data_IF_336899761603
#
_entry.id   IF_336899761603
#
_cell.length_a   1.000
_cell.length_b   1.000
_cell.length_c   1.000
_cell.angle_alpha   90.00
_cell.angle_beta   90.00
_cell.angle_gamma   90.00
#
_symmetry.space_group_name_H-M   'P 1'
#
loop_
_entity.id
_entity.type
_entity.pdbx_description
1 polymer ?
#
# COMPACT_ATOMS: atom_id res chain seq x y z
N UNK A 1 26.19 -12.82 3.53
CA UNK A 1 26.96 -13.95 2.97
C UNK A 1 25.89 -14.78 2.59
N UNK A 2 25.58 -14.92 1.43
CA UNK A 2 24.45 -15.39 0.47
C UNK A 2 25.18 -17.23 0.56
N UNK A 3 24.27 -17.80 1.24
CA UNK A 3 24.83 -19.54 0.92
C UNK A 3 23.95 -19.72 -0.19
N UNK A 4 24.25 -19.96 -1.68
CA UNK A 4 23.86 -20.87 -2.23
C UNK A 4 23.66 -22.12 -2.53
N UNK A 5 23.13 -23.04 -2.25
CA UNK A 5 22.94 -24.39 -2.51
C UNK A 5 22.56 -24.68 -3.95
N UNK A 6 23.30 -25.89 -4.41
CA UNK A 6 23.10 -26.38 -5.68
C UNK A 6 21.94 -27.05 -5.66
N UNK A 7 20.96 -26.82 -6.83
CA UNK A 7 20.05 -27.20 -7.36
C UNK A 7 20.52 -28.91 -8.45
N UNK A 8 20.26 -29.64 -7.70
CA UNK A 8 20.00 -30.95 -8.57
C UNK A 8 19.53 -31.14 -9.26
N UNK A 9 19.74 -31.16 -10.87
CA UNK A 9 18.41 -31.58 -11.55
C UNK A 9 18.27 -32.73 -11.61
N UNK A 10 16.84 -33.20 -11.21
CA UNK A 10 16.27 -34.57 -11.82
C UNK A 10 16.09 -35.63 -13.01
N UNK A 11 17.22 -36.41 -12.84
CA UNK A 11 17.31 -37.51 -13.67
C UNK A 11 16.20 -38.33 -13.56
N UNK A 12 15.39 -38.31 -15.00
CA UNK A 12 14.41 -39.54 -15.38
C UNK A 12 15.37 -40.75 -15.76
N UNK A 13 15.50 -41.69 -15.28
CA UNK A 13 16.02 -42.93 -15.75
C UNK A 13 14.91 -44.06 -15.76
N UNK A 14 14.23 -44.27 -17.05
CA UNK A 14 13.25 -44.84 -17.81
C UNK A 14 13.89 -46.59 -17.79
N UNK A 15 13.38 -48.08 -17.18
CA UNK A 15 13.89 -48.60 -16.92
C UNK A 15 12.68 -49.59 -18.03
N UNK A 16 12.64 -50.38 -19.02
CA UNK A 16 11.57 -50.97 -19.40
C UNK A 16 11.28 -52.76 -18.97
N UNK A 17 10.08 -52.37 -18.12
CA UNK A 17 9.32 -53.31 -17.39
C UNK A 17 9.35 -53.52 -15.96
N UNK A 18 9.34 -52.53 -15.25
CA UNK A 18 9.67 -51.98 -13.83
C UNK A 18 8.07 -51.43 -13.25
N UNK A 19 7.63 -52.20 -12.24
CA UNK A 19 6.72 -51.44 -11.29
C UNK A 19 7.62 -49.94 -11.00
N UNK A 20 6.42 -49.18 -11.27
CA UNK A 20 6.93 -47.78 -9.98
C UNK A 20 7.37 -47.76 -8.87
N UNK A 21 8.11 -48.30 -8.09
CA UNK A 21 8.67 -47.66 -6.87
C UNK A 21 8.60 -46.31 -6.79
N UNK A 22 7.49 -45.52 -6.05
CA UNK A 22 8.10 -44.39 -5.43
C UNK A 22 9.29 -43.96 -4.42
N UNK A 23 10.20 -43.87 -5.19
CA UNK A 23 10.86 -43.10 -4.88
C UNK A 23 10.61 -41.63 -3.33
N UNK A 24 10.81 -42.13 -2.37
CA UNK A 24 9.91 -41.16 -1.29
C UNK A 24 10.92 -40.00 -1.92
N UNK A 25 9.86 -38.52 -1.93
CA UNK A 25 10.42 -37.15 -2.39
C UNK A 25 10.52 -37.14 -0.96
N UNK A 26 11.95 -36.69 -0.53
CA UNK A 26 12.56 -36.23 1.24
C UNK A 26 11.66 -34.84 1.30
N UNK A 27 10.39 -34.85 1.39
CA UNK A 27 10.33 -33.49 1.78
C UNK A 27 11.16 -32.96 3.36
N UNK A 28 11.69 -31.74 2.60
CA UNK A 28 12.68 -31.28 3.52
C UNK A 28 12.04 -30.82 4.66
N UNK A 29 12.50 -31.36 5.71
CA UNK A 29 11.05 -31.45 6.98
C UNK A 29 12.22 -30.21 7.56
N UNK A 30 10.76 -28.74 7.60
CA UNK A 30 10.82 -27.95 8.38
C UNK A 30 11.43 -27.60 9.82
N UNK A 31 12.69 -27.07 9.67
CA UNK A 31 13.52 -27.16 11.31
C UNK A 31 12.04 -26.38 12.02
N UNK A 32 11.44 -25.51 12.00
CA UNK A 32 10.80 -25.36 13.42
C UNK A 32 9.32 -26.03 13.70
N UNK A 33 8.93 -25.93 14.73
CA UNK A 33 8.14 -26.95 15.42
C UNK A 33 6.71 -26.45 15.37
N UNK A 34 5.82 -26.64 15.20
CA UNK A 34 4.04 -26.31 15.44
C UNK A 34 4.16 -26.25 17.26
N UNK A 35 3.73 -24.49 17.55
CA UNK A 35 3.82 -24.39 18.89
C UNK A 35 2.55 -24.64 19.36
N UNK A 36 1.65 -24.82 20.45
CA UNK A 36 0.62 -24.68 21.34
C UNK A 36 0.39 -23.32 21.72
N UNK A 37 -0.58 -22.48 21.67
CA UNK A 37 -0.88 -21.19 22.55
C UNK A 37 0.50 -21.11 23.49
N UNK A 38 -0.02 -21.99 24.96
CA UNK A 38 0.87 -22.31 26.11
C UNK A 38 2.11 -21.93 25.29
N UNK A 39 2.81 -22.87 24.54
CA UNK A 39 4.20 -23.23 24.22
C UNK A 39 4.48 -21.33 23.46
N UNK A 40 3.87 -21.25 22.79
CA UNK A 40 4.25 -19.56 22.25
C UNK A 40 4.61 -18.73 23.36
N UNK A 41 4.06 -18.23 24.37
CA UNK A 41 3.34 -17.65 25.46
C UNK A 41 4.70 -18.01 25.92
N UNK A 42 5.32 -19.11 26.54
CA UNK A 42 6.25 -19.86 27.05
C UNK A 42 7.78 -19.35 25.98
N UNK A 43 7.31 -19.23 24.88
CA UNK A 43 8.64 -18.67 24.38
C UNK A 43 9.22 -16.84 24.25
N UNK A 44 7.74 -16.20 24.67
CA UNK A 44 7.74 -14.87 24.72
C UNK A 44 8.51 -15.08 26.10
N UNK A 45 7.90 -15.23 27.39
CA UNK A 45 8.70 -15.92 28.77
C UNK A 45 10.54 -15.83 28.88
N UNK A 46 10.44 -16.85 28.05
CA UNK A 46 11.86 -17.84 27.78
C UNK A 46 12.91 -16.71 27.33
N UNK A 47 12.70 -16.00 26.39
CA UNK A 47 13.25 -14.74 25.53
C UNK A 47 13.06 -13.47 26.43
N UNK A 48 12.90 -13.43 27.52
CA UNK A 48 12.62 -12.40 28.44
C UNK A 48 11.65 -11.36 28.39
N UNK A 49 10.72 -11.52 27.80
CA UNK A 49 9.52 -10.69 28.00
C UNK A 49 8.81 -10.47 29.31
N UNK A 50 8.38 -9.80 29.86
CA UNK A 50 7.09 -9.40 30.97
C UNK A 50 6.11 -9.42 30.56
N UNK A 51 5.42 -10.58 30.82
CA UNK A 51 4.03 -11.01 30.91
C UNK A 51 3.12 -10.74 32.42
N UNK A 52 2.30 -9.83 32.27
CA UNK A 52 1.76 -9.59 33.64
C UNK A 52 -0.21 -10.01 33.62
N UNK A 53 -0.42 -10.18 32.65
CA UNK A 53 -1.56 -10.96 32.45
C UNK A 53 -1.50 -12.41 30.90
N UNK A 54 -0.91 -13.55 31.70
CA UNK A 54 -1.24 -14.90 30.42
C UNK A 54 -2.39 -14.97 29.77
N UNK A 55 -3.45 -14.79 30.41
CA UNK A 55 -4.81 -14.54 29.85
C UNK A 55 -4.75 -14.26 28.46
N UNK A 56 -4.51 -12.68 28.69
CA UNK A 56 -4.22 -11.63 28.04
C UNK A 56 -3.48 -11.90 26.72
N UNK A 57 -2.49 -12.45 26.78
CA UNK A 57 -1.35 -12.75 26.10
C UNK A 57 -2.24 -13.74 25.22
N UNK A 58 -2.70 -15.51 25.95
CA UNK A 58 -3.42 -16.21 24.94
C UNK A 58 -4.55 -15.71 24.74
N UNK A 59 -4.95 -14.91 24.57
CA UNK A 59 -6.38 -14.41 23.88
C UNK A 59 -5.94 -13.56 22.92
N UNK A 60 -4.60 -12.66 22.75
CA UNK A 60 -4.26 -12.26 21.74
C UNK A 60 -3.73 -12.67 20.45
N UNK A 61 -3.14 -14.01 21.03
CA UNK A 61 -2.80 -15.22 20.46
C UNK A 61 -3.00 -15.97 19.66
N UNK A 62 -4.81 -16.22 20.09
CA UNK A 62 -5.71 -16.41 19.58
C UNK A 62 -6.39 -15.84 18.61
N UNK A 63 -6.39 -14.92 19.10
CA UNK A 63 -6.76 -13.59 18.16
C UNK A 63 -6.14 -12.98 16.91
N UNK A 64 -5.18 -12.75 16.92
CA UNK A 64 -4.18 -11.94 16.25
C UNK A 64 -3.06 -13.01 15.43
N UNK A 65 -2.60 -13.86 16.61
CA UNK A 65 -1.45 -14.71 15.76
C UNK A 65 -0.07 -14.17 16.63
N UNK A 66 0.46 -15.17 16.74
CA UNK A 66 1.80 -15.32 16.93
C UNK A 66 2.80 -15.18 16.20
N UNK A 67 2.69 -14.99 14.58
CA UNK A 67 4.10 -14.41 13.97
C UNK A 67 3.29 -12.65 13.63
N UNK A 68 2.57 -12.74 13.66
CA UNK A 68 1.55 -10.59 13.35
C UNK A 68 2.40 -10.15 14.71
N UNK A 69 2.06 -10.99 16.16
CA UNK A 69 2.54 -9.76 16.95
C UNK A 69 3.90 -9.84 17.51
N UNK A 70 4.76 -11.10 16.69
CA UNK A 70 5.74 -11.34 17.08
C UNK A 70 6.55 -9.66 16.17
N UNK A 71 6.10 -9.76 14.77
CA UNK A 71 6.45 -8.76 13.97
C UNK A 71 6.29 -7.18 14.30
N UNK A 72 5.42 -7.08 15.93
CA UNK A 72 5.75 -5.55 16.58
C UNK A 72 6.15 -5.65 17.77
N UNK A 73 7.14 -7.11 17.89
CA UNK A 73 7.73 -7.01 19.17
C UNK A 73 9.59 -7.38 18.58
N UNK A 74 9.67 -6.86 17.50
CA UNK A 74 10.77 -6.95 16.72
C UNK A 74 11.51 -5.73 17.25
N UNK A 75 11.93 -4.96 17.44
CA UNK A 75 12.21 -3.70 18.13
C UNK A 75 12.77 -3.48 19.50
N UNK A 76 11.73 -4.56 20.13
CA UNK A 76 12.43 -4.82 21.30
C UNK A 76 13.27 -6.24 21.74
N UNK A 77 13.95 -6.73 20.19
CA UNK A 77 14.40 -7.95 19.74
C UNK A 77 16.15 -7.63 19.92
N UNK A 78 16.52 -8.06 20.87
CA UNK A 78 18.47 -8.80 20.20
C UNK A 78 18.14 -9.51 19.95
N UNK A 79 18.92 -9.42 18.33
CA UNK A 79 19.43 -10.32 17.43
C UNK A 79 21.01 -11.13 18.48
N UNK A 80 21.87 -10.33 19.05
CA UNK A 80 23.17 -10.68 19.16
C UNK A 80 22.74 -11.92 20.42
N UNK A 81 21.88 -11.70 21.89
CA UNK A 81 21.87 -12.36 22.86
C UNK A 81 20.49 -13.19 22.11
N UNK A 82 19.61 -13.24 21.08
CA UNK A 82 18.53 -13.64 21.35
C UNK A 82 17.40 -13.09 22.54
N UNK A 83 17.45 -12.48 22.88
CA UNK A 83 16.58 -11.98 24.14
C UNK A 83 15.83 -10.83 23.52
N UNK A 84 14.82 -10.35 24.62
CA UNK A 84 14.06 -8.93 24.63
C UNK A 84 14.85 -7.84 25.37
N UNK A 85 14.92 -6.64 25.23
CA UNK A 85 15.54 -5.81 25.81
C UNK A 85 14.99 -6.06 27.38
N UNK A 86 15.33 -5.84 28.30
CA UNK A 86 15.47 -5.54 29.62
C UNK A 86 13.84 -4.10 30.14
N UNK A 87 13.00 -5.52 30.77
CA UNK A 87 11.49 -4.51 30.76
C UNK A 87 11.24 -4.67 29.48
N UNK A 88 11.04 -5.14 28.51
CA UNK A 88 9.98 -5.31 27.42
C UNK A 88 8.98 -6.10 27.72
N UNK A 89 7.68 -5.78 27.84
CA UNK A 89 6.32 -5.65 27.68
C UNK A 89 5.62 -6.28 26.88
N UNK A 90 4.78 -7.34 26.95
CA UNK A 90 3.91 -7.89 26.20
C UNK A 90 2.80 -7.25 25.58
N UNK A 91 2.44 -6.40 27.06
CA UNK A 91 1.37 -4.98 26.85
C UNK A 91 1.55 -3.89 25.58
N UNK A 92 3.26 -3.24 25.82
CA UNK A 92 3.37 -2.42 24.57
C UNK A 92 3.45 -3.42 23.35
N UNK A 93 3.85 -4.33 22.75
CA UNK A 93 3.58 -5.16 22.12
C UNK A 93 2.23 -4.86 21.07
N UNK A 94 1.34 -4.80 22.32
CA UNK A 94 -0.34 -4.64 21.66
C UNK A 94 -0.75 -3.39 21.78
N UNK A 95 -0.50 -2.57 22.42
CA UNK A 95 -0.45 -1.22 22.19
C UNK A 95 0.00 -0.50 20.88
N UNK A 96 0.90 -1.47 20.14
CA UNK A 96 1.76 -0.76 19.18
C UNK A 96 1.08 -1.42 18.04
N UNK A 97 0.60 -2.93 18.27
CA UNK A 97 -0.23 -3.49 17.30
C UNK A 97 -1.98 -2.40 17.07
N UNK A 98 -2.27 -2.03 18.46
CA UNK A 98 -3.20 -1.52 18.37
C UNK A 98 -3.18 0.14 17.53
N UNK A 99 -2.53 0.41 17.41
CA UNK A 99 -1.94 2.24 17.10
C UNK A 99 -1.99 1.93 15.92
N UNK A 100 -1.44 0.71 15.02
CA UNK A 100 -1.12 0.49 13.45
C UNK A 100 -2.22 0.42 13.05
N UNK A 101 -3.08 -0.45 13.94
CA UNK A 101 -4.61 -1.05 13.09
C UNK A 101 -5.25 0.66 13.01
N UNK A 102 -5.27 1.02 14.35
CA UNK A 102 -5.91 2.56 13.85
C UNK A 102 -5.48 3.68 13.15
N UNK A 103 -3.98 3.94 12.88
CA UNK A 103 -3.30 4.37 12.08
C UNK A 103 -3.61 3.64 10.64
N UNK A 104 -4.30 2.65 10.26
CA UNK A 104 -3.99 2.04 8.94
C UNK A 104 -6.00 2.15 8.67
N UNK A 105 -6.36 2.59 9.54
CA UNK A 105 -7.80 2.58 8.96
C UNK A 105 -8.48 4.05 8.83
N UNK A 106 -7.59 4.86 9.58
CA UNK A 106 -7.47 6.15 9.18
C UNK A 106 -6.92 6.77 7.85
N UNK A 107 -5.97 6.52 7.56
CA UNK A 107 -5.13 6.54 6.56
C UNK A 107 -6.06 5.54 5.48
N UNK A 108 -6.39 4.49 5.38
CA UNK A 108 -7.66 3.88 4.39
C UNK A 108 -8.77 4.72 4.10
N UNK A 109 -9.41 5.12 5.56
CA UNK A 109 -10.79 6.75 5.38
C UNK A 109 -10.40 7.30 4.18
N UNK A 110 -9.30 7.65 4.54
CA UNK A 110 -8.66 9.33 3.75
C UNK A 110 -8.30 8.65 1.96
N UNK A 111 -7.60 7.70 1.91
CA UNK A 111 -7.55 7.12 0.88
C UNK A 111 -8.51 6.81 -0.36
N UNK A 112 -9.48 6.09 0.51
CA UNK A 112 -10.84 5.42 -0.42
C UNK A 112 -11.48 7.05 -0.86
N UNK A 113 -11.38 7.77 0.02
CA UNK A 113 -11.99 9.34 -0.71
C UNK A 113 -11.14 10.35 -2.31
N UNK A 114 -9.69 10.05 -1.77
CA UNK A 114 -9.01 10.40 -2.63
C UNK A 114 -9.32 8.97 -4.21
N UNK A 115 -9.51 8.31 -3.39
CA UNK A 115 -9.49 7.20 -5.28
C UNK A 115 -10.59 7.83 -5.85
N UNK A 116 -11.76 7.92 -5.25
CA UNK A 116 -13.28 8.30 -5.65
C UNK A 116 -13.50 9.36 -6.02
N UNK A 117 -12.55 10.65 -5.72
CA UNK A 117 -12.17 11.88 -6.09
C UNK A 117 -11.42 11.81 -7.84
N UNK A 118 -10.43 10.54 -7.84
CA UNK A 118 -9.28 10.87 -8.94
C UNK A 118 -10.02 10.04 -9.95
N UNK A 119 -11.35 9.01 -9.60
CA UNK A 119 -12.24 8.54 -10.38
C UNK A 119 -12.98 9.48 -11.35
N UNK A 120 -13.65 10.38 -10.37
CA UNK A 120 -13.90 11.27 -11.02
C UNK A 120 -13.30 12.55 -11.99
N UNK A 121 -12.12 12.71 -11.24
CA UNK A 121 -11.56 13.85 -12.06
C UNK A 121 -10.93 13.31 -14.11
N UNK A 122 -10.19 11.77 -13.15
CA UNK A 122 -9.95 11.24 -14.84
C UNK A 122 -11.02 11.40 -16.07
N UNK A 123 -12.31 10.73 -15.18
CA UNK A 123 -13.59 10.64 -16.36
C UNK A 123 -13.72 12.06 -16.72
N UNK A 124 -13.74 13.06 -16.04
CA UNK A 124 -13.77 14.65 -16.71
C UNK A 124 -13.02 14.85 -17.44
N UNK A 125 -11.66 14.10 -17.46
CA UNK A 125 -10.63 14.73 -18.14
C UNK A 125 -10.21 13.75 -19.57
N UNK A 126 -11.41 13.03 -19.82
CA UNK A 126 -11.61 11.86 -20.84
C UNK A 126 -12.69 12.61 -21.65
N UNK A 127 -13.31 13.04 -21.10
CA UNK A 127 -14.79 13.53 -21.85
C UNK A 127 -14.38 14.50 -22.96
N UNK A 128 -13.44 15.33 -22.65
CA UNK A 128 -13.30 16.11 -23.74
C UNK A 128 -13.12 15.77 -25.07
N UNK A 129 -13.13 14.87 -25.26
CA UNK A 129 -12.82 13.88 -26.54
C UNK A 129 -14.44 13.64 -27.14
N UNK A 130 -15.10 13.63 -26.34
CA UNK A 130 -17.02 13.50 -26.80
C UNK A 130 -17.00 12.28 -26.97
N UNK A 131 -16.30 11.06 -26.88
CA UNK A 131 -16.71 9.86 -26.90
C UNK A 131 -16.74 9.08 -25.91
N UNK A 132 -17.88 8.30 -25.19
CA UNK A 132 -18.19 7.58 -24.52
C UNK A 132 -17.27 6.31 -24.03
N UNK A 133 -16.54 5.99 -25.28
CA UNK A 133 -15.93 4.57 -25.38
C UNK A 133 -14.17 4.90 -25.21
N UNK A 134 -13.58 6.52 -24.79
CA UNK A 134 -12.52 7.08 -24.99
C UNK A 134 -11.70 6.00 -25.10
N UNK A 135 -11.47 5.11 -23.88
CA UNK A 135 -10.53 4.52 -23.19
C UNK A 135 -9.86 3.57 -24.78
N UNK A 136 -10.79 2.93 -25.28
CA UNK A 136 -10.74 1.94 -27.61
C UNK A 136 -9.98 2.92 -28.18
N UNK A 137 -9.58 4.80 -27.85
CA UNK A 137 -9.27 4.95 -28.82
C UNK A 137 -7.69 5.23 -28.08
N UNK A 138 -7.02 4.55 -29.21
CA UNK A 138 -5.28 4.45 -29.04
C UNK A 138 -4.82 5.90 -29.09
N UNK A 139 -4.84 6.45 -29.53
CA UNK A 139 -4.17 7.96 -30.26
C UNK A 139 -4.15 8.82 -28.76
N UNK A 140 -5.23 9.04 -27.98
CA UNK A 140 -5.07 9.57 -26.84
C UNK A 140 -3.91 9.20 -25.63
N UNK A 141 -3.06 8.10 -25.88
CA UNK A 141 -1.99 7.12 -25.45
C UNK A 141 -0.63 7.80 -26.39
N UNK A 142 0.29 7.80 -25.36
CA UNK A 142 1.68 7.99 -25.63
C UNK A 142 2.52 6.67 -26.38
N UNK A 143 2.29 5.82 -25.69
CA UNK A 143 3.00 4.39 -26.01
C UNK A 143 2.34 3.25 -25.84
N UNK A 144 1.87 2.97 -27.67
CA UNK A 144 1.05 1.73 -28.05
C UNK A 144 1.06 0.24 -27.16
N UNK A 145 2.55 0.06 -27.56
CA UNK A 145 2.65 -1.35 -26.66
C UNK A 145 2.35 -1.24 -24.88
N UNK A 146 2.47 -0.22 -24.18
CA UNK A 146 1.48 -0.26 -23.05
C UNK A 146 0.04 0.00 -23.29
N UNK A 147 -0.38 1.15 -24.48
CA UNK A 147 -1.46 0.91 -24.34
C UNK A 147 -2.26 -0.64 -24.57
N UNK A 148 -1.92 -1.16 -25.45
CA UNK A 148 -2.20 -2.75 -24.97
C UNK A 148 -2.28 -3.57 -24.46
N UNK A 149 -1.11 -3.56 -23.22
CA UNK A 149 -0.63 -3.87 -21.68
C UNK A 149 -1.96 -3.59 -20.89
N UNK A 150 -2.21 -2.00 -20.62
CA UNK A 150 -3.32 -1.34 -19.87
C UNK A 150 -4.90 -1.96 -20.46
N UNK A 151 -5.09 -2.06 -21.77
CA UNK A 151 -6.02 -2.66 -22.09
C UNK A 151 -7.03 -3.77 -21.67
N UNK A 152 -5.27 -4.45 -21.97
CA UNK A 152 -5.55 -6.35 -21.27
C UNK A 152 -6.22 -6.38 -20.00
N UNK A 153 -5.30 -5.27 -19.20
CA UNK A 153 -5.77 -5.60 -17.53
C UNK A 153 -7.48 -4.89 -17.63
N UNK A 154 -7.78 -3.59 -18.06
CA UNK A 154 -9.01 -3.16 -18.37
C UNK A 154 -9.86 -4.09 -18.68
N UNK A 155 -9.94 -4.70 -19.96
CA UNK A 155 -10.74 -5.80 -19.94
C UNK A 155 -10.86 -6.41 -19.20
N UNK A 156 -10.07 -7.51 -18.45
CA UNK A 156 -10.13 -8.37 -17.17
C UNK A 156 -10.84 -7.80 -15.68
N UNK A 157 -10.79 -7.04 -15.64
CA UNK A 157 -11.30 -5.98 -14.23
C UNK A 157 -12.46 -5.74 -14.73
N UNK A 158 -12.73 -5.34 -15.84
CA UNK A 158 -14.31 -5.28 -16.26
C UNK A 158 -15.02 -6.79 -16.38
N UNK A 159 -14.65 -7.91 -16.99
CA UNK A 159 -14.49 -9.12 -17.42
C UNK A 159 -15.49 -9.99 -16.20
N UNK A 160 -14.27 -9.67 -14.64
CA UNK A 160 -14.62 -10.10 -13.49
C UNK A 160 -15.71 -9.40 -12.89
N UNK A 161 -16.12 -8.02 -13.07
CA UNK A 161 -17.13 -7.55 -12.57
C UNK A 161 -18.56 -8.19 -12.14
N UNK A 162 -19.21 -7.90 -11.49
CA UNK A 162 -20.41 -8.48 -11.31
C UNK A 162 -21.39 -7.50 -11.07
N UNK A 163 -20.79 -5.96 -10.82
CA UNK A 163 -21.21 -5.28 -10.53
C UNK A 163 -23.07 -4.85 -11.98
N UNK A 164 -23.75 -4.17 -11.03
CA UNK A 164 -25.29 -4.44 -12.00
C UNK A 164 -25.23 -3.24 -13.41
N UNK A 165 -24.41 -2.48 -13.13
CA UNK A 165 -24.27 -1.31 -14.27
C UNK A 165 -23.06 -2.08 -15.22
N UNK A 166 -22.35 -2.78 -15.15
CA UNK A 166 -21.53 -3.44 -15.92
C UNK A 166 -22.23 -4.74 -16.82
N UNK A 167 -23.09 -5.39 -16.12
CA UNK A 167 -24.16 -6.28 -16.94
C UNK A 167 -25.09 -6.15 -17.34
N UNK A 168 -25.65 -4.78 -16.99
CA UNK A 168 -26.71 -3.81 -18.16
C UNK A 168 -26.01 -3.40 -19.21
N UNK A 169 -24.71 -3.61 -19.73
CA UNK A 169 -24.07 -2.64 -20.60
C UNK A 169 -23.67 -4.10 -21.33
N UNK A 170 -23.25 -5.00 -20.81
CA UNK A 170 -23.08 -6.72 -21.42
C UNK A 170 -24.68 -7.06 -22.29
N UNK A 171 -25.39 -6.80 -21.16
CA UNK A 171 -27.06 -7.27 -21.74
C UNK A 171 -27.73 -6.53 -22.81
N UNK A 172 -27.83 -4.75 -22.44
CA UNK A 172 -28.46 -3.89 -23.59
C UNK A 172 -27.54 -3.60 -24.49
N UNK A 173 -26.47 -3.34 -24.31
CA UNK A 173 -25.01 -2.24 -25.12
C UNK A 173 -24.23 -3.03 -26.37
N UNK A 174 -24.38 -4.16 -26.17
CA UNK A 174 -23.47 -5.64 -26.94
C UNK A 174 -22.19 -5.18 -25.93
N UNK A 175 -21.72 -4.90 -24.68
CA UNK A 175 -21.02 -5.28 -24.21
C UNK A 175 -20.03 -3.57 -24.57
N UNK A 176 -20.55 -3.31 -24.84
CA UNK A 176 -20.12 -1.37 -24.91
C UNK A 176 -19.92 -0.92 -23.42
N UNK A 177 -18.75 -1.03 -22.91
CA UNK A 177 -18.54 -0.26 -21.55
C UNK A 177 -18.37 1.23 -21.51
N UNK A 178 -18.70 2.00 -21.23
CA UNK A 178 -18.54 4.10 -21.39
C UNK A 178 -17.33 3.96 -19.96
N UNK A 179 -16.61 5.06 -20.87
CA UNK A 179 -15.28 5.27 -19.69
C UNK A 179 -15.94 5.42 -18.11
N UNK A 180 -17.12 6.01 -18.26
CA UNK A 180 -17.62 5.97 -16.59
C UNK A 180 -17.67 4.83 -15.77
N UNK A 181 -18.47 3.85 -16.34
CA UNK A 181 -18.45 2.92 -15.85
C UNK A 181 -17.17 1.71 -15.79
N UNK A 182 -16.74 2.27 -16.99
CA UNK A 182 -15.38 1.10 -16.46
C UNK A 182 -14.63 1.82 -15.90
N UNK A 183 -14.29 2.93 -14.96
CA UNK A 183 -13.49 3.33 -14.39
C UNK A 183 -13.81 3.02 -12.79
N UNK A 184 -15.20 2.51 -12.55
CA UNK A 184 -15.82 2.62 -11.07
C UNK A 184 -15.16 1.30 -10.41
N UNK A 185 -14.86 0.16 -12.19
CA UNK A 185 -14.31 -1.51 -11.39
C UNK A 185 -12.80 -1.72 -11.42
N UNK A 186 -12.40 -0.02 -12.36
CA UNK A 186 -11.17 -0.32 -11.88
C UNK A 186 -10.25 -0.46 -10.93
N UNK A 187 -9.14 -1.24 -10.93
CA UNK A 187 -8.29 -0.91 -9.53
C UNK A 187 -7.79 0.30 -9.20
N UNK A 188 -7.06 0.44 -8.29
CA UNK A 188 -6.44 1.83 -8.26
C UNK A 188 -4.80 1.95 -9.23
N UNK A 189 -4.26 0.91 -9.11
CA UNK A 189 -3.16 0.75 -9.77
C UNK A 189 -3.09 0.87 -11.39
N UNK A 190 -4.52 0.62 -11.86
CA UNK A 190 -4.54 0.48 -13.55
C UNK A 190 -5.49 1.76 -13.81
N UNK A 191 -6.42 2.90 -12.52
CA UNK A 191 -6.14 3.96 -13.24
C UNK A 191 -4.93 4.48 -13.18
N UNK A 192 -3.94 4.05 -12.07
CA UNK A 192 -2.31 4.89 -12.51
C UNK A 192 -1.67 4.32 -13.61
N UNK A 193 -1.79 2.89 -14.12
CA UNK A 193 -1.03 3.02 -15.26
C UNK A 193 -1.97 3.58 -17.20
N UNK A 194 -3.46 3.93 -16.30
CA UNK A 194 -4.41 4.62 -17.50
C UNK A 194 -3.68 6.05 -17.82
N UNK A 195 -3.46 7.19 -16.89
CA UNK A 195 -2.70 7.99 -16.45
C UNK A 195 -1.38 8.40 -16.60
N UNK A 196 -0.46 7.51 -16.04
CA UNK A 196 0.82 7.15 -17.01
C UNK A 196 1.15 7.12 -18.33
N UNK A 197 0.57 7.13 -18.87
CA UNK A 197 0.21 6.48 -20.70
C UNK A 197 -0.60 7.73 -21.23
N UNK A 198 -1.36 8.60 -20.49
CA UNK A 198 -1.88 9.58 -21.40
C UNK A 198 -0.80 10.50 -21.96
N UNK A 199 -1.14 10.88 -23.34
CA UNK A 199 -0.80 11.85 -23.67
C UNK A 199 -0.53 13.42 -23.54
N UNK A 200 0.41 14.16 -22.99
CA UNK A 200 0.53 15.23 -22.42
C UNK A 200 0.86 16.43 -23.66
N UNK A 201 1.05 17.66 -23.09
CA UNK A 201 0.39 18.91 -23.85
C UNK A 201 -0.58 19.86 -23.71
N UNK A 202 -0.78 20.98 -24.19
CA UNK A 202 -1.90 21.83 -23.96
C UNK A 202 -2.97 21.10 -24.45
N UNK A 203 -4.11 21.39 -23.59
CA UNK A 203 -5.39 20.82 -24.03
C UNK A 203 -5.55 19.24 -23.58
N UNK A 204 -4.61 18.52 -23.46
CA UNK A 204 -4.52 17.17 -22.97
C UNK A 204 -5.24 17.10 -22.53
N UNK A 205 -5.77 15.30 -22.16
CA UNK A 205 -6.91 14.89 -21.22
C UNK A 205 -6.04 14.73 -19.75
N UNK A 206 -4.21 14.61 -19.56
CA UNK A 206 -3.44 14.62 -18.87
C UNK A 206 -3.66 16.28 -18.60
N UNK A 207 -3.19 17.48 -18.85
CA UNK A 207 -3.41 18.82 -18.60
C UNK A 207 -4.56 19.02 -17.73
N UNK A 208 -5.57 18.86 -18.14
CA UNK A 208 -6.80 18.34 -17.92
C UNK A 208 -7.12 18.06 -16.13
N UNK A 209 -6.56 16.61 -16.08
CA UNK A 209 -6.37 15.97 -14.59
C UNK A 209 -5.42 16.48 -14.15
N UNK A 210 -4.49 17.04 -14.52
CA UNK A 210 -3.08 17.66 -13.76
C UNK A 210 -3.45 18.94 -12.99
N UNK A 211 -4.69 19.97 -13.94
CA UNK A 211 -5.01 21.19 -13.19
C UNK A 211 -5.33 20.86 -11.82
N UNK A 212 -6.23 19.70 -11.13
CA UNK A 212 -6.93 19.09 -10.34
C UNK A 212 -5.92 19.23 -8.86
N UNK A 213 -4.76 19.31 -9.16
CA UNK A 213 -3.48 18.94 -8.19
C UNK A 213 -2.66 19.78 -8.36
N UNK A 214 -2.86 21.03 -8.80
CA UNK A 214 -1.48 22.62 -9.07
C UNK A 214 -1.07 22.12 -7.19
N UNK A 215 0.31 22.97 -7.21
CA UNK A 215 0.56 23.22 -6.10
C UNK A 215 1.75 24.57 -6.09
N UNK A 216 2.04 25.15 -5.00
CA UNK A 216 2.69 26.57 -5.17
C UNK A 216 4.04 26.40 -5.68
N UNK A 217 4.93 26.60 -6.37
CA UNK A 217 6.35 26.38 -6.83
C UNK A 217 7.10 27.45 -6.15
N UNK A 218 8.48 27.17 -6.04
CA UNK A 218 9.51 28.08 -5.38
C UNK A 218 9.00 29.47 -5.37
N UNK A 219 8.65 29.81 -6.77
CA UNK A 219 8.36 31.16 -6.85
C UNK A 219 6.94 31.77 -6.38
N UNK A 220 6.27 30.61 -6.09
CA UNK A 220 4.76 31.13 -5.46
C UNK A 220 3.77 30.67 -6.47
N UNK A 221 3.87 30.26 -7.70
CA UNK A 221 3.00 30.51 -9.41
C UNK A 221 2.81 28.34 -8.97
N UNK A 222 1.13 29.02 -9.05
CA UNK A 222 0.45 27.60 -9.04
C UNK A 222 0.57 26.94 -10.12
N UNK A 223 1.21 25.63 -10.34
CA UNK A 223 1.92 24.96 -11.24
C UNK A 223 1.25 23.28 -11.31
N UNK A 224 1.08 22.65 -12.70
CA UNK A 224 0.66 21.42 -13.01
C UNK A 224 1.79 20.44 -12.28
N UNK A 225 1.39 19.41 -11.67
CA UNK A 225 2.60 18.60 -11.67
C UNK A 225 3.06 17.90 -12.92
N UNK A 226 4.03 17.31 -13.15
CA UNK A 226 4.97 16.81 -14.25
C UNK A 226 4.05 15.44 -14.17
N UNK A 227 3.53 14.55 -15.23
CA UNK A 227 3.21 13.35 -15.38
C UNK A 227 4.24 12.06 -14.30
N UNK A 228 5.12 12.68 -14.34
CA UNK A 228 6.18 11.69 -13.67
C UNK A 228 5.47 11.75 -11.90
N UNK A 229 5.60 12.91 -11.80
CA UNK A 229 5.44 13.43 -10.25
C UNK A 229 3.80 13.03 -10.10
N UNK A 230 2.76 13.43 -10.67
CA UNK A 230 1.35 13.03 -10.29
C UNK A 230 1.18 11.30 -10.04
N UNK A 231 1.85 10.78 -11.84
CA UNK A 231 1.85 9.25 -11.40
C UNK A 231 2.97 8.28 -10.29
N UNK A 232 3.77 9.06 -9.72
CA UNK A 232 5.12 8.52 -8.51
C UNK A 232 4.04 8.51 -7.41
N UNK A 233 2.89 10.07 -6.89
CA UNK A 233 1.89 10.47 -6.01
C UNK A 233 1.07 9.04 -6.00
N UNK A 234 0.10 8.86 -7.07
CA UNK A 234 -0.52 7.84 -7.31
C UNK A 234 -0.27 6.50 -6.86
N UNK A 235 1.35 6.09 -7.34
CA UNK A 235 1.81 5.16 -6.79
C UNK A 235 1.94 4.69 -6.01
N UNK A 236 2.14 5.60 -4.89
CA UNK A 236 2.67 5.27 -3.36
C UNK A 236 1.49 5.18 -2.85
N UNK A 237 0.51 6.51 -2.95
CA UNK A 237 -0.68 5.95 -2.23
C UNK A 237 -1.31 4.68 -2.59
N UNK A 238 -1.64 3.93 -3.93
CA UNK A 238 -1.79 2.98 -4.23
C UNK A 238 -1.19 1.63 -3.27
N UNK A 239 0.39 1.89 -3.15
CA UNK A 239 0.69 0.85 -2.20
C UNK A 239 0.54 0.78 -1.02
N UNK A 240 -0.06 2.16 -0.67
CA UNK A 240 -0.32 2.03 0.71
C UNK A 240 -1.40 1.81 0.85
N UNK A 241 -2.35 2.13 0.38
CA UNK A 241 -3.87 1.39 0.44
C UNK A 241 -3.64 0.01 0.31
N UNK A 242 -3.15 -0.96 -0.29
CA UNK A 242 -2.95 -1.97 -0.89
C UNK A 242 -2.39 -2.48 0.88
N UNK A 243 -1.40 -1.69 1.65
CA UNK A 243 -0.84 -2.22 2.82
C UNK A 243 -2.05 -2.44 3.72
N UNK A 244 -3.05 -1.31 4.32
CA UNK A 244 -4.27 -0.68 4.98
C UNK A 244 -5.16 -2.24 4.54
N UNK A 245 -5.69 -2.10 3.33
CA UNK A 245 -6.52 -3.18 3.26
C UNK A 245 -5.72 -4.65 3.51
N UNK A 246 -4.65 -4.85 3.24
CA UNK A 246 -4.07 -6.34 3.51
C UNK A 246 -3.86 -6.50 5.01
N UNK A 247 -4.07 -5.42 5.88
CA UNK A 247 -4.11 -5.47 7.16
C UNK A 247 -2.72 -5.42 7.33
N UNK A 248 -1.70 -5.21 6.50
CA UNK A 248 0.02 -5.33 6.62
C UNK A 248 0.08 -3.93 7.68
N UNK A 249 1.45 -4.36 8.41
CA UNK A 249 2.01 -3.49 9.33
C UNK A 249 2.56 -2.33 8.70
N UNK A 250 2.40 -0.80 9.25
CA UNK A 250 2.50 -0.11 8.06
C UNK A 250 3.56 0.42 9.26
N UNK A 251 3.13 0.83 10.88
CA UNK A 251 4.92 1.44 11.57
C UNK A 251 5.88 0.24 11.41
N UNK A 252 6.97 1.73 11.33
CA UNK A 252 8.49 0.89 11.48
C UNK A 252 8.67 -0.11 10.56
N UNK A 253 8.30 0.29 8.61
CA UNK A 253 7.97 -0.82 7.57
C UNK A 253 8.56 0.24 6.40
N UNK A 254 9.54 -0.15 5.96
CA UNK A 254 9.59 0.46 4.50
C UNK A 254 8.88 0.64 3.45
N UNK A 255 8.83 1.22 2.94
CA UNK A 255 7.97 1.32 1.75
C UNK A 255 8.56 1.90 0.28
N UNK A 256 8.98 0.35 -0.45
CA UNK A 256 9.60 0.86 -1.50
C UNK A 256 9.05 1.45 -2.57
N UNK A 257 8.31 2.07 -2.41
CA UNK A 257 7.26 2.78 -3.11
C UNK A 257 7.09 4.38 -2.94
N UNK A 258 8.25 4.78 -3.46
CA UNK A 258 8.91 6.62 -2.76
C UNK A 258 7.89 7.35 -4.12
N UNK A 259 7.18 8.31 -3.38
CA UNK A 259 6.74 9.76 -4.21
C UNK A 259 7.56 10.41 -4.46
N UNK A 260 7.42 11.37 -5.61
CA UNK A 260 8.45 12.52 -5.63
C UNK A 260 7.85 13.80 -4.25
N UNK A 261 9.12 14.09 -3.65
CA UNK A 261 8.42 15.39 -3.04
C UNK A 261 8.65 16.46 -3.53
N UNK A 262 7.75 17.22 -2.98
CA UNK A 262 8.16 18.46 -3.58
C UNK A 262 9.39 19.30 -2.73
N UNK A 263 10.37 20.53 -3.78
CA UNK A 263 11.14 20.63 -2.38
C UNK A 263 11.07 21.47 -1.27
N UNK A 264 9.74 22.35 -1.24
CA UNK A 264 8.79 22.37 -0.35
C UNK A 264 8.92 21.59 1.00
N UNK A 265 8.84 20.47 0.22
CA UNK A 265 8.27 19.54 1.72
C UNK A 265 9.48 18.58 2.17
N UNK A 266 10.60 19.15 1.17
CA UNK A 266 11.77 18.16 1.82
C UNK A 266 12.72 18.36 3.60
N UNK A 267 12.37 17.68 3.82
CA UNK A 267 12.94 17.76 5.05
C UNK A 267 14.38 17.65 5.72
N UNK A 268 15.14 18.31 6.47
CA UNK A 268 16.58 18.00 6.62
C UNK A 268 16.81 17.67 8.24
N UNK A 269 17.52 16.44 8.21
CA UNK A 269 18.13 15.40 7.31
C UNK A 269 16.74 14.66 6.49
N UNK A 270 17.34 14.64 5.37
CA UNK A 270 16.32 13.40 4.46
C UNK A 270 16.38 12.33 5.57
N UNK A 271 15.08 11.53 5.29
CA UNK A 271 15.01 10.18 6.05
C UNK A 271 15.40 8.94 5.77
N UNK A 272 16.30 8.51 6.47
CA UNK A 272 17.47 6.98 5.44
C UNK A 272 16.70 6.10 4.64
N UNK A 273 15.17 5.95 5.24
CA UNK A 273 14.20 4.97 4.50
C UNK A 273 12.84 5.63 4.18
N UNK A 274 12.56 4.87 3.00
CA UNK A 274 11.35 5.47 2.65
C UNK A 274 9.89 5.41 3.91
N UNK A 275 9.25 5.68 4.60
CA UNK A 275 8.66 5.40 5.61
C UNK A 275 7.27 6.35 4.92
N UNK A 276 6.17 6.01 5.72
CA UNK A 276 4.83 6.58 5.46
C UNK A 276 4.79 8.25 5.20
N UNK A 277 5.34 9.19 6.13
CA UNK A 277 5.17 9.99 5.98
C UNK A 277 5.48 10.83 4.71
N UNK A 278 6.38 10.03 3.72
CA UNK A 278 6.53 10.23 2.37
C UNK A 278 5.35 10.68 1.33
N UNK A 279 4.35 9.48 1.57
CA UNK A 279 3.29 9.29 1.24
C UNK A 279 1.76 9.89 1.71
N UNK A 280 2.16 10.25 2.73
CA UNK A 280 1.40 11.45 3.33
C UNK A 280 1.25 12.48 2.76
N UNK A 281 2.44 12.93 2.79
CA UNK A 281 2.74 14.38 1.48
C UNK A 281 2.51 14.50 0.14
N UNK A 282 2.84 13.10 -0.62
CA UNK A 282 1.92 13.19 -2.00
C UNK A 282 0.42 12.57 -1.38
N UNK A 283 -0.47 12.31 -0.25
CA UNK A 283 -1.92 12.46 -0.28
C UNK A 283 -2.34 13.61 0.02
N UNK A 284 -1.53 14.88 0.79
CA UNK A 284 -1.85 16.13 1.08
C UNK A 284 -1.83 16.78 0.19
N UNK A 285 -1.44 16.54 -1.33
CA UNK A 285 -1.46 17.04 -3.16
C UNK A 285 -3.13 16.74 -4.02
N UNK A 286 -3.01 14.87 -3.20
CA UNK A 286 -4.28 14.32 -4.24
C UNK A 286 -5.03 14.49 -3.42
N UNK A 287 -5.75 14.93 -2.70
CA UNK A 287 -7.04 15.20 -1.58
C UNK A 287 -8.33 15.67 -2.28
N UNK A 288 -9.29 15.05 -2.11
CA UNK A 288 -10.65 15.85 -2.54
C UNK A 288 -10.86 17.17 -2.10
N UNK A 289 -10.71 17.65 -0.76
CA UNK A 289 -10.90 18.96 -0.18
C UNK A 289 -10.06 19.15 0.85
N UNK A 290 -9.85 20.48 1.24
CA UNK A 290 -8.85 21.07 2.28
C UNK A 290 -9.78 20.74 3.78
N UNK A 291 -11.38 20.82 3.67
CA UNK A 291 -11.42 20.29 5.25
C UNK A 291 -11.81 19.16 5.45
N UNK A 292 -11.32 18.21 4.49
CA UNK A 292 -11.48 16.73 4.79
C UNK A 292 -10.19 16.27 4.84
N UNK A 293 -9.31 16.99 4.58
CA UNK A 293 -7.70 16.93 4.94
C UNK A 293 -7.67 17.45 6.13
N UNK A 294 -7.84 18.65 6.48
CA UNK A 294 -7.34 18.99 7.74
C UNK A 294 -8.24 18.44 8.73
N UNK A 295 -9.54 17.72 8.98
CA UNK A 295 -9.81 16.95 9.56
C UNK A 295 -9.15 15.33 9.87
N UNK A 296 -8.61 14.94 8.54
CA UNK A 296 -7.58 13.93 8.32
C UNK A 296 -6.44 14.29 9.31
N UNK A 297 -5.71 15.31 9.26
CA UNK A 297 -4.42 15.83 10.01
C UNK A 297 -4.99 15.93 11.68
N UNK A 298 -5.70 16.16 11.80
CA UNK A 298 -6.19 16.30 13.08
C UNK A 298 -6.47 15.46 14.05
N UNK A 299 -6.96 14.43 13.15
CA UNK A 299 -7.10 12.98 13.67
C UNK A 299 -6.29 12.59 14.07
N UNK A 300 -5.07 12.56 12.84
CA UNK A 300 -3.72 11.82 12.73
C UNK A 300 -3.00 12.38 14.10
N UNK A 301 -3.09 13.70 14.14
CA UNK A 301 -2.39 14.51 15.53
C UNK A 301 -2.58 13.61 16.93
N UNK A 302 -4.16 13.52 17.30
CA UNK A 302 -4.70 13.09 18.45
C UNK A 302 -4.49 11.56 18.19
N UNK A 303 -4.59 10.99 17.23
CA UNK A 303 -3.71 9.01 17.32
C UNK A 303 -2.30 8.90 18.28
N UNK A 304 -1.60 10.04 17.49
CA UNK A 304 -0.25 10.35 17.63
C UNK A 304 0.18 10.48 18.91
N UNK A 305 -0.38 11.88 19.78
CA UNK A 305 -0.61 12.29 21.25
C UNK A 305 -1.14 11.34 21.84
N UNK A 306 -2.26 10.66 21.68
CA UNK A 306 -2.83 9.37 23.15
C UNK A 306 -1.75 8.13 22.57
N UNK A 307 -0.57 8.18 21.96
CA UNK A 307 0.00 6.83 21.98
C UNK A 307 1.76 7.29 21.76
N UNK A 308 2.12 8.36 22.41
CA UNK A 308 3.42 8.91 22.71
C UNK A 308 4.71 7.98 22.97
N UNK A 309 3.98 7.48 24.24
CA UNK A 309 4.63 6.52 24.98
C UNK A 309 5.26 4.92 24.17
N UNK A 310 4.30 4.79 23.49
CA UNK A 310 4.52 3.50 22.76
C UNK A 310 4.97 3.43 21.37
N UNK A 311 4.88 4.59 20.64
CA UNK A 311 5.20 4.83 19.21
C UNK A 311 6.70 6.13 19.55
N UNK A 312 7.33 5.72 17.94
CA UNK A 312 8.62 6.74 17.72
C UNK A 312 8.21 7.49 16.33
N UNK A 313 7.95 8.97 16.25
CA UNK A 313 8.12 9.26 14.97
C UNK A 313 8.78 8.67 14.04
N UNK A 314 10.18 8.87 14.58
CA UNK A 314 11.23 8.71 13.39
C UNK A 314 11.34 7.04 12.80
N UNK A 315 10.50 6.57 13.62
CA UNK A 315 9.94 4.93 12.99
C UNK A 315 9.38 4.98 11.50
N UNK A 316 8.28 5.96 11.65
CA UNK A 316 7.83 6.21 10.53
C UNK A 316 8.23 7.53 9.40
N UNK A 317 9.52 8.09 9.82
CA UNK A 317 10.23 9.15 9.49
C UNK A 317 9.34 10.51 9.28
N UNK A 318 8.48 10.55 10.56
CA UNK A 318 8.23 11.80 10.51
C UNK A 318 9.06 12.95 11.27
N UNK A 319 9.10 14.28 10.78
CA UNK A 319 10.21 14.79 11.44
C UNK A 319 8.94 15.31 12.84
N UNK A 320 9.73 16.30 13.45
CA UNK A 320 9.02 17.11 14.82
C UNK A 320 8.37 18.19 14.56
N UNK A 321 8.17 18.78 12.99
CA UNK A 321 7.11 19.67 12.96
C UNK A 321 6.22 19.32 11.62
N UNK A 322 6.41 17.80 11.66
CA UNK A 322 5.23 17.20 10.44
C UNK A 322 3.82 17.63 10.44
N UNK A 323 3.32 18.04 11.29
CA UNK A 323 2.26 18.45 11.08
C UNK A 323 1.99 19.90 10.72
N UNK A 324 3.02 21.05 10.79
CA UNK A 324 3.18 22.03 10.01
C UNK A 324 3.15 22.02 8.51
N UNK A 325 3.51 20.71 8.12
CA UNK A 325 3.89 20.40 6.27
C UNK A 325 2.71 19.32 5.78
N UNK A 326 1.90 19.03 6.79
CA UNK A 326 0.47 18.05 6.45
C UNK A 326 -0.44 19.25 6.24
N UNK A 327 -0.63 20.20 6.69
CA UNK A 327 -1.37 21.78 6.88
C UNK A 327 -1.59 22.16 5.55
N UNK A 328 -2.78 22.87 5.44
CA UNK A 328 -3.02 23.43 4.12
C UNK A 328 -3.43 24.62 3.92
#
# INVERSE_FOLDING_TARGET
MILTEPTTPLVFHAQPGGTFSFVGCFMHQYPKQILTIAQQVQSYIDAGMVITSRADVEKALKSVGFYRLHGYSFHLYDNAVKKYVSGAKFEDVLNLYQFDQELSALIFSMISKIEVALRVRLVESLLIHGEPLVLQDSSIFKEKKLYWKNMSTIASEIARSNDVFIKHNFDNHDGEIPVWAAVEVLSFGTLSKIIKNLKTGIGSSYSILAANYQYKSKKGNLVNPSQKMLTSWIQGVSALRNMCAHNSRIYNRTIHTTPEILDADKVTPVPAHNGLYQILLAMKYLRSSNEKWTTFVDDLDKLIQNNIGVISLSAMNFPTDWKLHLSV
#
